data_IF_160235948327
#
_entry.id   IF_160235948327
#
_cell.length_a   1.000
_cell.length_b   1.000
_cell.length_c   1.000
_cell.angle_alpha   90.00
_cell.angle_beta   90.00
_cell.angle_gamma   90.00
#
_symmetry.space_group_name_H-M   'P 1'
#
loop_
_entity.id
_entity.type
_entity.pdbx_description
1 polymer ?
#
# COMPACT_ATOMS: atom_id res chain seq x y z
N UNK A 1 23.53 -25.65 -13.71
CA UNK A 1 22.42 -24.74 -13.82
C UNK A 1 22.33 -23.88 -12.53
N UNK A 2 22.29 -22.63 -12.22
CA UNK A 2 21.51 -22.72 -11.04
C UNK A 2 19.92 -22.97 -11.17
N UNK A 3 18.92 -23.87 -10.34
CA UNK A 3 17.44 -23.51 -10.18
C UNK A 3 17.04 -22.10 -9.99
N UNK A 4 16.70 -21.54 -11.15
CA UNK A 4 15.66 -20.02 -11.54
C UNK A 4 14.83 -20.21 -9.82
N UNK A 5 15.13 -19.21 -9.37
CA UNK A 5 14.24 -19.06 -8.07
C UNK A 5 13.17 -18.39 -8.54
N UNK A 6 12.33 -19.38 -7.97
CA UNK A 6 10.84 -19.22 -8.65
C UNK A 6 10.51 -17.81 -8.51
N UNK A 7 10.07 -16.66 -9.23
CA UNK A 7 9.81 -15.61 -8.91
C UNK A 7 8.56 -15.48 -7.92
N UNK A 8 8.52 -15.00 -6.66
CA UNK A 8 7.67 -14.62 -5.83
C UNK A 8 7.01 -13.30 -5.85
N UNK A 9 5.38 -13.26 -5.47
CA UNK A 9 4.49 -12.20 -5.39
C UNK A 9 5.27 -11.17 -3.90
N UNK A 10 5.23 -9.78 -4.13
CA UNK A 10 5.65 -9.20 -3.17
C UNK A 10 4.66 -8.20 -2.81
N UNK A 11 3.85 -8.14 -1.46
CA UNK A 11 2.61 -8.12 -1.04
C UNK A 11 2.68 -7.24 -0.23
N UNK A 12 1.83 -5.47 -0.27
CA UNK A 12 2.51 -4.57 0.29
C UNK A 12 0.60 -4.36 0.47
N UNK A 13 0.44 -4.64 2.37
CA UNK A 13 -0.16 -4.47 3.04
C UNK A 13 -0.94 -3.02 3.36
N UNK A 14 -2.37 -2.94 3.49
CA UNK A 14 -2.62 -1.73 4.24
C UNK A 14 -2.58 -1.57 5.97
N UNK A 15 -2.63 -0.35 6.26
CA UNK A 15 -2.86 -0.16 7.84
C UNK A 15 -1.88 -0.81 8.77
N UNK A 16 -0.54 -0.45 8.64
CA UNK A 16 0.53 -0.31 9.56
C UNK A 16 0.23 0.13 11.24
N UNK A 17 -0.39 1.63 11.14
CA UNK A 17 -0.87 1.76 12.18
C UNK A 17 -2.31 1.58 12.64
N UNK A 18 -3.38 1.61 11.42
CA UNK A 18 -5.28 1.51 11.97
C UNK A 18 -5.03 0.33 11.92
N UNK A 19 -4.29 -0.67 11.55
CA UNK A 19 -4.86 -2.72 11.59
C UNK A 19 -3.71 -3.39 12.78
N UNK A 20 -3.28 -2.34 13.26
CA UNK A 20 -2.08 -3.41 14.20
C UNK A 20 -2.40 -4.36 15.20
N UNK A 21 -3.59 -4.09 16.11
CA UNK A 21 -4.65 -5.36 16.42
C UNK A 21 -4.01 -6.52 15.71
N UNK A 22 -4.87 -6.17 14.62
CA UNK A 22 -5.28 -7.48 13.49
C UNK A 22 -4.05 -7.69 12.88
N UNK A 23 -3.04 -7.58 12.57
CA UNK A 23 -1.58 -8.10 12.03
C UNK A 23 -0.76 -8.49 13.96
N UNK A 24 -1.60 -7.91 14.74
CA UNK A 24 -0.42 -9.26 16.28
C UNK A 24 -1.24 -10.11 16.28
N UNK A 25 -2.31 -10.61 15.48
CA UNK A 25 -3.11 -12.33 15.36
C UNK A 25 -2.77 -13.07 14.14
N UNK A 26 -3.02 -12.11 13.14
CA UNK A 26 -2.34 -12.55 11.86
C UNK A 26 -1.15 -12.82 11.52
N UNK A 27 0.01 -12.27 12.19
CA UNK A 27 1.16 -12.59 11.80
C UNK A 27 1.75 -13.56 12.29
N UNK A 28 1.61 -13.60 13.76
CA UNK A 28 1.81 -15.01 14.13
C UNK A 28 1.23 -16.22 13.59
N UNK A 29 0.03 -16.49 13.05
CA UNK A 29 -0.40 -17.39 12.49
C UNK A 29 0.37 -17.46 11.05
N UNK A 30 0.66 -16.54 10.41
CA UNK A 30 1.39 -16.64 8.58
C UNK A 30 2.16 -17.22 8.98
N UNK A 31 3.61 -17.19 9.75
CA UNK A 31 4.41 -17.70 10.20
C UNK A 31 4.55 -19.12 10.81
N UNK A 32 3.60 -19.24 11.70
CA UNK A 32 3.46 -20.41 12.58
C UNK A 32 2.94 -21.49 11.41
N UNK A 33 1.76 -21.45 10.51
CA UNK A 33 1.05 -21.65 9.43
C UNK A 33 1.00 -21.44 8.29
N UNK A 34 2.92 -21.57 7.67
CA UNK A 34 3.19 -20.76 6.35
C UNK A 34 2.33 -21.77 5.19
N UNK A 35 1.94 -23.26 5.77
CA UNK A 35 1.14 -24.27 4.68
C UNK A 35 -0.09 -23.28 3.99
N UNK A 36 -0.52 -22.85 4.97
CA UNK A 36 -1.82 -22.20 4.94
C UNK A 36 -2.43 -21.65 3.74
N UNK A 37 -0.60 -20.77 3.46
CA UNK A 37 -0.38 -20.03 2.57
C UNK A 37 0.01 -19.92 1.04
N UNK A 38 0.04 -19.43 -0.23
CA UNK A 38 0.91 -19.72 -1.23
C UNK A 38 2.14 -19.33 -0.59
N UNK A 39 2.77 -20.68 -0.87
CA UNK A 39 4.79 -20.71 -1.07
C UNK A 39 5.11 -19.39 -2.23
N UNK A 40 4.12 -19.37 -3.28
CA UNK A 40 5.22 -18.07 -4.64
C UNK A 40 4.19 -16.83 -3.97
N UNK A 41 3.42 -16.30 -2.77
CA UNK A 41 3.62 -15.21 -1.83
C UNK A 41 4.22 -14.80 -0.90
N UNK A 42 4.88 -13.28 -1.26
CA UNK A 42 5.17 -12.93 0.29
C UNK A 42 4.74 -11.33 0.82
N UNK A 43 4.48 -11.30 1.89
CA UNK A 43 4.60 -10.35 2.81
C UNK A 43 5.50 -9.20 2.85
N UNK A 44 5.62 -8.22 1.53
CA UNK A 44 7.31 -7.26 1.96
C UNK A 44 6.95 -6.05 2.85
N UNK A 45 5.88 -5.48 2.91
CA UNK A 45 5.83 -3.80 3.79
C UNK A 45 4.55 -4.10 3.84
N UNK A 46 3.80 -3.34 4.94
CA UNK A 46 2.69 -2.88 5.41
C UNK A 46 3.24 -1.32 5.55
N UNK A 47 2.00 -0.48 5.28
CA UNK A 47 2.10 0.68 4.79
C UNK A 47 1.14 1.31 5.39
N UNK A 48 1.32 2.45 6.12
CA UNK A 48 0.04 3.80 6.80
C UNK A 48 1.21 4.58 7.61
N UNK A 49 -0.11 5.09 8.05
CA UNK A 49 0.30 6.60 9.19
C UNK A 49 -0.57 6.87 10.19
N UNK A 50 -0.36 7.36 11.24
CA UNK A 50 -0.74 7.72 12.49
C UNK A 50 -2.34 8.47 11.66
N UNK A 51 -3.16 8.43 12.39
CA UNK A 51 -4.22 9.29 12.51
C UNK A 51 -4.14 11.07 12.63
N UNK A 52 -4.30 12.01 12.09
CA UNK A 52 -3.87 13.31 11.81
C UNK A 52 -2.61 13.94 11.59
N UNK A 53 -1.88 12.55 10.78
CA UNK A 53 -0.46 13.04 10.36
C UNK A 53 -0.76 14.25 9.32
N UNK A 54 -0.06 15.34 9.80
CA UNK A 54 0.00 16.31 8.85
C UNK A 54 0.17 16.05 7.31
N UNK A 55 1.69 15.50 7.43
CA UNK A 55 2.08 15.22 5.68
C UNK A 55 1.31 13.76 5.33
N UNK A 56 0.32 13.81 5.68
CA UNK A 56 -0.70 12.23 5.36
C UNK A 56 -1.57 12.88 4.21
N UNK A 57 -2.00 12.29 2.83
CA UNK A 57 -3.21 12.89 1.64
C UNK A 57 -3.49 12.02 1.21
N UNK A 58 -3.58 10.43 1.89
CA UNK A 58 -4.33 8.96 1.76
C UNK A 58 -5.71 8.83 2.44
N UNK A 59 -6.40 8.01 2.23
CA UNK A 59 -7.63 7.88 2.78
C UNK A 59 -7.25 6.91 4.19
N UNK A 60 -7.35 7.44 4.74
CA UNK A 60 -6.96 6.91 6.23
C UNK A 60 -8.09 6.43 6.96
N UNK A 61 -8.29 5.44 7.61
CA UNK A 61 -8.90 5.03 8.79
C UNK A 61 -8.45 5.35 10.18
N UNK A 62 -8.86 5.16 11.27
CA UNK A 62 -8.69 5.39 13.04
C UNK A 62 -7.74 4.22 13.44
N UNK A 63 -6.67 4.97 13.93
CA UNK A 63 -5.74 4.02 14.30
C UNK A 63 -4.33 5.06 15.19
N UNK A 64 -4.51 4.91 16.02
CA UNK A 64 -3.30 5.84 17.12
C UNK A 64 -2.88 5.37 18.08
N UNK A 65 -1.95 3.82 16.95
CA UNK A 65 -1.25 3.10 17.92
C UNK A 65 0.47 3.65 18.35
N UNK A 66 0.91 3.49 19.34
CA UNK A 66 2.30 3.58 19.67
C UNK A 66 3.02 3.51 18.76
N UNK A 67 4.00 4.65 18.15
CA UNK A 67 4.37 3.99 16.90
C UNK A 67 6.06 3.05 17.44
N UNK A 68 6.40 3.25 18.27
CA UNK A 68 7.32 1.90 18.75
C UNK A 68 7.09 1.15 18.88
N UNK A 69 5.78 0.42 19.49
CA UNK A 69 4.85 -0.54 19.22
C UNK A 69 4.93 -1.25 17.60
N UNK A 70 4.16 -0.53 16.94
CA UNK A 70 4.49 -0.70 15.55
C UNK A 70 5.31 -0.43 14.60
N UNK A 71 6.36 -0.19 14.96
CA UNK A 71 7.75 -0.57 14.57
C UNK A 71 8.47 -1.91 15.23
N UNK A 72 8.07 -2.12 16.20
CA UNK A 72 8.75 -3.43 17.30
C UNK A 72 7.57 -4.69 16.09
N UNK A 73 6.65 -4.77 15.92
CA UNK A 73 5.47 -5.85 15.36
C UNK A 73 6.46 -5.83 14.19
N UNK A 74 7.02 -4.92 12.99
CA UNK A 74 7.70 -5.24 11.83
C UNK A 74 8.86 -5.68 11.76
N UNK A 75 9.77 -5.17 12.98
CA UNK A 75 11.14 -5.42 13.67
C UNK A 75 10.81 -7.61 13.51
N UNK A 76 9.98 -7.28 14.63
CA UNK A 76 9.45 -8.72 14.79
C UNK A 76 9.58 -9.95 13.58
N UNK A 77 8.43 -9.33 12.78
CA UNK A 77 8.04 -10.65 11.81
C UNK A 77 9.15 -10.02 10.26
N UNK A 78 10.31 -9.34 10.50
CA UNK A 78 11.43 -9.05 9.25
C UNK A 78 10.16 -8.43 8.33
N UNK A 79 9.22 -7.28 8.46
CA UNK A 79 8.63 -6.65 7.64
C UNK A 79 9.33 -5.40 7.69
N UNK A 80 9.08 -4.45 6.22
CA UNK A 80 9.46 -3.24 5.85
C UNK A 80 8.46 -2.67 6.31
N UNK A 81 8.14 -1.38 7.15
CA UNK A 81 7.52 -0.39 7.57
C UNK A 81 7.32 0.59 6.45
N UNK A 82 6.38 1.35 5.94
CA UNK A 82 6.15 2.12 5.02
C UNK A 82 4.85 3.47 5.53
N UNK A 83 5.85 4.52 6.12
CA UNK A 83 5.10 5.77 6.06
C UNK A 83 4.72 6.46 4.99
N UNK A 84 2.88 6.72 4.89
CA UNK A 84 2.29 7.17 3.97
C UNK A 84 2.35 8.83 4.10
N UNK A 85 3.27 9.38 3.28
CA UNK A 85 3.22 10.55 3.93
C UNK A 85 3.04 11.45 2.39
N UNK A 86 1.68 10.69 2.05
CA UNK A 86 1.50 11.07 0.34
C UNK A 86 0.81 12.94 0.26
N UNK A 87 0.76 13.75 1.26
CA UNK A 87 0.42 14.87 1.18
C UNK A 87 0.90 15.74 -0.29
N UNK A 88 0.14 16.55 -0.95
CA UNK A 88 0.43 16.76 -2.32
C UNK A 88 0.57 18.48 -2.34
N UNK A 89 0.51 18.84 -1.01
CA UNK A 89 0.01 20.19 -0.87
C UNK A 89 0.90 21.20 -0.25
N UNK A 90 2.04 20.34 0.76
CA UNK A 90 2.68 20.86 1.56
C UNK A 90 3.88 21.98 0.80
N UNK A 91 4.23 23.16 2.07
CA UNK A 91 4.97 23.93 1.76
C UNK A 91 6.09 23.68 2.63
N UNK A 92 7.23 24.76 2.77
CA UNK A 92 8.66 24.73 3.52
C UNK A 92 8.13 24.85 5.15
N UNK A 93 7.49 25.50 5.36
CA UNK A 93 7.21 25.38 6.84
C UNK A 93 6.06 24.16 7.15
N UNK A 94 5.57 23.62 6.50
CA UNK A 94 5.06 21.96 6.96
C UNK A 94 6.27 21.07 7.30
N UNK A 95 7.32 21.45 6.16
CA UNK A 95 8.39 20.17 6.77
C UNK A 95 9.22 20.39 8.46
N UNK A 96 9.08 21.45 9.04
CA UNK A 96 9.06 21.45 10.12
C UNK A 96 7.97 20.95 11.14
N UNK A 97 7.39 20.12 11.03
CA UNK A 97 6.02 19.52 11.63
C UNK A 97 7.04 18.16 12.79
N UNK A 98 6.81 18.30 14.12
CA UNK A 98 7.81 17.80 15.13
C UNK A 98 7.08 16.76 14.97
N UNK A 99 6.11 16.03 14.91
CA UNK A 99 5.16 14.61 14.94
C UNK A 99 5.94 13.92 13.75
N UNK A 100 5.44 14.46 12.60
CA UNK A 100 6.32 13.81 10.91
C UNK A 100 7.83 13.74 11.42
N UNK A 101 8.06 14.40 12.11
CA UNK A 101 9.84 14.21 11.94
C UNK A 101 10.08 13.24 12.99
N UNK A 102 9.62 13.05 14.07
CA UNK A 102 9.55 12.28 15.23
C UNK A 102 9.78 10.30 14.45
N UNK A 103 8.56 10.24 13.98
CA UNK A 103 7.89 9.27 12.84
C UNK A 103 9.12 8.86 12.30
N UNK A 104 9.53 9.85 11.48
CA UNK A 104 11.03 9.39 10.58
C UNK A 104 12.14 9.28 11.15
N UNK A 105 12.44 9.82 12.21
CA UNK A 105 14.02 9.94 13.11
C UNK A 105 13.60 8.32 13.77
N UNK A 106 12.65 7.84 14.26
CA UNK A 106 12.07 6.26 14.75
C UNK A 106 12.45 5.46 13.87
N UNK A 107 11.96 5.49 12.49
CA UNK A 107 11.78 4.62 11.41
C UNK A 107 12.77 4.44 10.66
N UNK A 108 13.79 6.00 10.54
CA UNK A 108 14.76 5.76 9.96
C UNK A 108 16.00 4.86 10.34
N UNK A 109 15.82 5.17 11.97
CA UNK A 109 16.83 4.68 12.79
C UNK A 109 17.42 3.35 12.74
N UNK A 110 15.37 2.36 12.65
CA UNK A 110 15.35 1.39 13.34
C UNK A 110 16.24 0.09 12.60
N UNK A 111 16.65 -0.81 13.71
CA UNK A 111 17.44 -1.73 13.50
C UNK A 111 16.16 -3.24 12.25
N UNK A 112 16.72 -3.71 11.57
CA UNK A 112 16.34 -4.71 10.76
C UNK A 112 16.00 -3.99 9.44
N UNK A 113 14.72 -4.60 8.70
CA UNK A 113 14.71 -4.51 7.12
C UNK A 113 14.69 -2.78 7.35
N UNK A 114 14.78 -2.36 5.61
CA UNK A 114 15.26 -0.81 5.58
C UNK A 114 13.71 -0.53 5.28
N UNK A 115 13.07 0.26 6.21
CA UNK A 115 12.17 1.34 6.08
C UNK A 115 11.80 2.17 4.90
N UNK A 116 10.52 2.52 4.51
CA UNK A 116 9.92 3.21 3.21
C UNK A 116 8.88 4.53 3.79
N UNK A 117 9.41 5.47 2.69
CA UNK A 117 8.24 6.41 2.38
C UNK A 117 7.23 6.16 1.65
N UNK A 118 6.34 6.41 1.80
CA UNK A 118 5.52 6.79 0.17
C UNK A 118 5.24 8.07 0.21
N UNK A 119 5.42 8.87 -1.05
CA UNK A 119 5.55 10.10 -1.09
C UNK A 119 4.77 10.48 -2.19
N UNK A 120 4.35 12.02 -2.20
CA UNK A 120 3.77 12.60 -3.58
C UNK A 120 4.81 13.89 -3.89
N UNK A 121 4.69 14.85 -2.47
CA UNK A 121 5.36 16.09 -2.59
C UNK A 121 7.23 15.89 -3.12
N UNK A 122 7.37 16.70 -3.86
CA UNK A 122 9.16 16.76 -4.42
C UNK A 122 9.26 17.45 -3.64
N UNK A 123 9.05 18.31 -2.75
CA UNK A 123 9.87 19.12 -2.04
C UNK A 123 9.97 18.43 -0.30
N UNK A 124 8.85 17.85 -0.40
CA UNK A 124 9.09 16.66 0.79
C UNK A 124 10.23 15.44 0.66
N UNK A 125 9.84 15.11 -0.98
CA UNK A 125 10.71 14.02 -1.32
C UNK A 125 12.82 14.67 -1.09
N UNK A 126 12.56 16.04 -1.36
CA UNK A 126 14.11 16.29 -1.33
C UNK A 126 14.51 16.35 -0.20
N UNK A 127 13.65 16.78 0.71
CA UNK A 127 13.80 16.84 2.42
C UNK A 127 13.85 15.61 3.12
N UNK A 128 13.57 14.59 3.03
CA UNK A 128 13.69 13.64 3.39
C UNK A 128 14.56 12.62 2.99
N UNK A 129 15.05 12.62 1.50
CA UNK A 129 16.31 12.42 1.00
C UNK A 129 17.65 12.38 1.92
N UNK A 130 17.69 14.18 2.20
CA UNK A 130 18.68 15.08 2.73
C UNK A 130 18.37 14.80 4.57
N UNK A 131 17.51 14.69 4.89
CA UNK A 131 17.51 14.51 6.65
C UNK A 131 17.64 13.12 7.05
N UNK A 132 16.98 12.04 6.44
CA UNK A 132 16.42 10.37 6.68
C UNK A 132 17.14 9.48 5.63
N UNK A 133 18.42 9.58 4.94
CA UNK A 133 18.78 9.04 3.89
C UNK A 133 18.82 7.53 3.92
N UNK A 134 18.37 6.99 5.12
CA UNK A 134 17.91 5.60 5.20
C UNK A 134 16.67 5.32 5.17
N UNK A 135 15.54 5.74 4.62
CA UNK A 135 14.63 5.43 4.11
C UNK A 135 14.78 5.04 2.66
N UNK A 136 14.27 4.25 1.78
CA UNK A 136 13.64 4.36 0.66
C UNK A 136 12.29 4.61 0.31
N UNK A 137 12.06 5.24 -1.27
CA UNK A 137 10.70 5.71 -1.44
C UNK A 137 10.04 5.16 -2.44
N UNK A 138 8.95 5.33 -1.82
CA UNK A 138 7.44 5.22 -3.43
C UNK A 138 6.77 6.08 -3.87
N UNK A 139 6.43 6.16 -4.87
CA UNK A 139 5.91 7.52 -5.45
C UNK A 139 4.43 6.90 -5.75
N UNK A 140 3.73 7.77 -4.97
CA UNK A 140 2.66 7.67 -4.43
C UNK A 140 0.57 7.12 -6.03
N UNK A 141 0.13 6.57 -5.31
CA UNK A 141 -1.01 6.65 -6.37
C UNK A 141 -1.47 8.31 -6.63
N UNK A 142 -1.40 8.55 -5.57
CA UNK A 142 -2.05 10.22 -5.60
C UNK A 142 -1.87 10.98 -6.70
N UNK A 143 -0.96 10.47 -7.26
CA UNK A 143 -0.23 10.83 -8.45
C UNK A 143 -1.27 11.28 -9.29
N UNK A 144 -1.65 9.69 -9.24
CA UNK A 144 -2.77 9.70 -10.31
C UNK A 144 -1.85 9.75 -11.75
N UNK A 145 -1.44 9.22 -11.86
CA UNK A 145 -0.53 8.63 -13.42
C UNK A 145 -1.01 7.73 -14.01
N UNK A 146 -1.62 8.52 -14.98
CA UNK A 146 -2.89 7.88 -16.35
C UNK A 146 -2.41 7.45 -17.63
N UNK A 147 -1.33 8.62 -17.70
CA UNK A 147 -0.54 8.55 -18.89
C UNK A 147 0.94 7.91 -18.89
N UNK A 148 1.02 6.76 -20.11
CA UNK A 148 2.26 6.01 -19.85
C UNK A 148 3.55 6.30 -19.79
N UNK A 149 3.73 7.60 -20.64
CA UNK A 149 5.17 7.99 -21.00
C UNK A 149 5.51 8.65 -19.36
N UNK A 150 4.98 9.59 -18.79
CA UNK A 150 4.47 9.85 -17.57
C UNK A 150 4.73 8.87 -16.63
N UNK A 151 4.28 7.77 -16.45
CA UNK A 151 4.89 7.03 -15.94
C UNK A 151 6.07 6.63 -15.85
N UNK A 152 6.39 5.97 -17.37
CA UNK A 152 7.84 5.57 -17.39
C UNK A 152 9.36 6.65 -16.84
N UNK A 153 8.78 8.36 -17.02
CA UNK A 153 9.80 8.76 -16.68
C UNK A 153 9.72 8.78 -14.75
N UNK A 154 8.60 8.72 -14.22
CA UNK A 154 8.72 8.66 -13.02
C UNK A 154 9.46 7.05 -12.49
N UNK A 155 9.28 6.14 -13.26
CA UNK A 155 9.85 4.71 -12.91
C UNK A 155 11.51 5.27 -13.43
N UNK A 156 11.99 5.88 -13.68
CA UNK A 156 13.30 6.51 -14.82
C UNK A 156 13.68 6.90 -13.32
N UNK A 157 13.15 7.75 -12.26
CA UNK A 157 13.96 8.46 -11.39
C UNK A 157 14.54 7.71 -10.27
N UNK A 158 15.67 7.30 -10.33
CA UNK A 158 16.57 7.28 -9.32
C UNK A 158 15.90 7.19 -7.56
N UNK A 159 15.08 7.94 -7.18
CA UNK A 159 15.25 8.45 -5.59
C UNK A 159 13.99 7.37 -5.27
N UNK A 160 13.06 6.97 -6.85
CA UNK A 160 11.97 5.62 -6.44
C UNK A 160 12.52 4.33 -6.50
N UNK A 161 12.59 3.87 -5.28
CA UNK A 161 12.75 1.95 -5.20
C UNK A 161 11.01 1.32 -6.04
N UNK A 162 9.97 2.38 -5.87
CA UNK A 162 8.91 1.48 -6.39
C UNK A 162 7.76 2.74 -7.10
N UNK A 163 6.98 2.36 -7.90
CA UNK A 163 5.76 3.50 -8.70
C UNK A 163 4.52 3.09 -8.31
N UNK A 164 4.14 3.28 -7.80
CA UNK A 164 2.41 3.11 -8.37
C UNK A 164 1.64 4.04 -8.98
N UNK A 165 1.28 3.05 -10.21
CA UNK A 165 0.73 3.64 -11.49
C UNK A 165 -1.23 3.66 -10.91
N UNK A 166 -1.45 4.59 -11.31
CA UNK A 166 -3.11 4.94 -11.29
C UNK A 166 -3.09 3.31 -11.92
N UNK A 167 -4.41 2.85 -11.36
CA UNK A 167 -4.88 1.83 -11.41
C UNK A 167 -5.59 0.69 -12.93
N UNK A 168 -6.13 2.36 -13.73
CA UNK A 168 -6.13 2.14 -15.00
C UNK A 168 -4.96 1.94 -15.75
N UNK A 169 -3.97 1.78 -15.59
CA UNK A 169 -3.01 1.20 -16.34
C UNK A 169 -2.49 0.29 -16.07
N UNK A 170 -3.07 -0.55 -14.95
CA UNK A 170 -2.83 -2.12 -14.71
C UNK A 170 -2.89 -3.15 -15.61
N UNK A 171 -3.72 -2.92 -16.45
CA UNK A 171 -3.68 -4.00 -18.00
C UNK A 171 -3.42 -3.68 -19.28
N UNK A 172 -3.08 -2.30 -19.04
CA UNK A 172 -1.87 -1.55 -20.75
C UNK A 172 -0.53 -2.21 -20.89
N UNK A 173 -1.22 -3.88 -21.30
CA UNK A 173 -0.19 -4.31 -21.45
C UNK A 173 1.03 -4.46 -22.82
N UNK A 174 0.41 -3.82 -23.53
CA UNK A 174 1.00 -3.45 -24.77
C UNK A 174 1.94 -2.61 -24.26
N UNK A 175 1.98 -1.30 -23.46
CA UNK A 175 3.04 -0.72 -23.24
C UNK A 175 3.68 -1.06 -21.66
N UNK A 176 2.92 -1.54 -20.67
CA UNK A 176 3.90 -2.41 -19.84
C UNK A 176 4.77 -3.09 -20.11
N UNK A 177 4.48 -3.97 -21.25
CA UNK A 177 6.02 -5.26 -22.04
C UNK A 177 6.67 -4.17 -22.81
N UNK A 178 6.69 -2.83 -22.96
CA UNK A 178 7.75 -2.21 -23.65
C UNK A 178 9.07 -1.75 -22.45
N UNK A 179 8.79 -2.17 -21.29
CA UNK A 179 9.72 -1.67 -20.05
C UNK A 179 10.39 -2.70 -20.50
N UNK A 180 11.78 -2.04 -19.30
CA UNK A 180 12.95 -2.76 -19.28
C UNK A 180 12.80 -3.79 -17.97
N UNK A 181 13.10 -5.29 -17.87
CA UNK A 181 13.34 -5.89 -16.48
C UNK A 181 13.25 -4.66 -15.34
N UNK A 182 14.47 -3.80 -15.35
CA UNK A 182 15.37 -3.03 -13.67
C UNK A 182 13.98 -2.22 -13.63
N UNK A 183 12.75 -1.99 -14.51
CA UNK A 183 11.55 -0.50 -14.47
C UNK A 183 10.48 -1.48 -14.36
N UNK A 184 10.52 -2.75 -14.57
CA UNK A 184 8.69 -3.51 -14.60
C UNK A 184 9.22 -3.63 -12.86
N UNK A 185 10.28 -4.33 -12.39
CA UNK A 185 10.44 -4.67 -11.00
C UNK A 185 10.26 -3.56 -9.94
N UNK A 186 10.47 -2.36 -10.69
CA UNK A 186 9.81 -0.98 -10.12
C UNK A 186 8.52 -0.47 -9.73
N UNK A 187 8.04 -1.79 -10.75
CA UNK A 187 5.96 -1.26 -10.84
C UNK A 187 5.56 -1.69 -9.30
N UNK A 188 4.61 -0.88 -8.95
CA UNK A 188 3.62 -1.44 -8.00
C UNK A 188 2.37 -1.16 -8.18
N UNK A 189 1.33 -2.36 -8.41
CA UNK A 189 0.38 -2.32 -8.68
C UNK A 189 -0.72 -2.40 -7.58
N UNK A 190 -1.90 -1.61 -7.94
CA UNK A 190 -2.76 -1.50 -7.01
C UNK A 190 -3.88 -1.93 -6.96
N UNK A 191 -3.98 -3.45 -6.42
CA UNK A 191 -4.62 -4.68 -7.19
C UNK A 191 -5.91 -4.71 -7.16
N UNK A 192 -6.88 -3.70 -6.08
CA UNK A 192 -8.37 -4.07 -5.44
C UNK A 192 -8.93 -2.13 -5.24
N UNK A 193 -8.58 -1.59 -6.47
CA UNK A 193 -8.99 -0.53 -6.30
C UNK A 193 -10.72 -0.36 -7.21
N UNK A 194 -11.43 -0.04 -5.87
CA UNK A 194 -12.77 0.37 -6.53
C UNK A 194 -13.21 1.89 -6.94
N UNK A 195 -12.25 2.32 -7.44
CA UNK A 195 -13.29 3.84 -8.07
C UNK A 195 -13.40 3.48 -9.09
N UNK A 196 -14.57 4.36 -9.54
CA UNK A 196 -14.78 4.41 -10.99
C UNK A 196 -13.89 4.74 -12.02
N UNK A 197 -13.52 3.52 -12.58
CA UNK A 197 -12.69 3.77 -14.02
C UNK A 197 -12.75 4.71 -15.33
N UNK A 198 -14.08 5.29 -15.40
CA UNK A 198 -13.96 6.49 -16.06
C UNK A 198 -13.68 7.98 -15.39
N UNK A 199 -13.66 7.78 -13.91
CA UNK A 199 -13.25 8.90 -12.75
C UNK A 199 -12.21 9.81 -13.54
N UNK A 200 -12.46 11.26 -13.55
CA UNK A 200 -11.51 12.36 -13.69
C UNK A 200 -11.29 13.30 -12.93
N UNK A 201 -11.98 12.88 -11.34
CA UNK A 201 -11.33 13.96 -10.45
C UNK A 201 -10.58 12.93 -9.06
N UNK A 202 -10.15 11.94 -9.40
CA UNK A 202 -9.14 11.33 -8.80
C UNK A 202 -8.39 11.97 -7.82
N UNK A 203 -7.84 12.74 -9.00
CA UNK A 203 -6.61 14.15 -8.51
C UNK A 203 -7.27 14.91 -7.27
N UNK A 204 -8.26 15.12 -7.98
CA UNK A 204 -8.85 16.42 -6.96
C UNK A 204 -9.31 15.66 -5.47
N UNK A 205 -9.65 14.89 -5.89
CA UNK A 205 -10.39 13.93 -4.57
C UNK A 205 -9.48 13.95 -3.51
N UNK A 206 -7.68 13.50 -4.14
CA UNK A 206 -6.62 13.49 -2.93
C UNK A 206 -6.26 14.53 -2.38
N UNK A 207 -6.58 15.62 -3.32
CA UNK A 207 -5.92 17.08 -3.47
C UNK A 207 -7.26 17.60 -1.34
N UNK A 208 -7.97 17.25 -1.93
CA UNK A 208 -9.06 17.55 -0.68
C UNK A 208 -8.74 16.73 0.70
N UNK A 209 -8.37 15.24 0.26
CA UNK A 209 -7.63 15.20 1.78
C UNK A 209 -6.41 15.26 2.11
N UNK A 210 -5.40 16.09 1.14
CA UNK A 210 -4.34 16.34 2.11
C UNK A 210 -4.75 18.11 2.49
N UNK A 211 -5.53 18.54 1.77
CA UNK A 211 -6.27 20.38 2.51
C UNK A 211 -6.90 19.45 4.21
N UNK A 212 -7.56 18.94 4.06
CA UNK A 212 -8.29 17.97 5.27
C UNK A 212 -7.06 17.88 6.45
N UNK A 213 -5.99 17.41 6.03
CA UNK A 213 -4.90 17.34 7.02
C UNK A 213 -3.74 18.75 7.32
N UNK A 214 -4.24 19.73 6.40
CA UNK A 214 -3.68 20.53 6.43
C UNK A 214 -4.53 21.64 7.53
N UNK A 215 -5.72 21.22 8.08
CA UNK A 215 -6.68 21.97 8.85
C UNK A 215 -7.34 22.58 8.19
N UNK A 216 -7.27 22.45 6.89
CA UNK A 216 -8.59 23.50 6.03
C UNK A 216 -9.99 22.84 6.08
N UNK A 217 -10.72 23.41 5.42
CA UNK A 217 -12.37 22.66 5.08
C UNK A 217 -12.41 22.54 3.55
N UNK A 218 -12.11 21.30 3.48
CA UNK A 218 -12.22 21.02 2.39
C UNK A 218 -13.40 19.89 1.94
N UNK A 219 -14.63 19.98 1.41
CA UNK A 219 -15.44 19.21 0.94
C UNK A 219 -15.73 18.69 -0.15
N UNK A 220 -15.51 17.61 -0.37
CA UNK A 220 -15.21 17.02 -1.82
C UNK A 220 -16.06 15.74 -1.94
N UNK A 221 -16.88 15.86 -2.80
CA UNK A 221 -18.05 14.99 -2.87
C UNK A 221 -17.69 13.72 -4.46
N UNK A 222 -18.04 12.91 -4.00
CA UNK A 222 -17.77 11.56 -5.10
C UNK A 222 -18.77 11.33 -5.76
N UNK A 223 -18.49 12.02 -7.58
CA UNK A 223 -19.88 12.02 -8.44
C UNK A 223 -19.88 10.60 -8.83
N UNK A 224 -18.72 9.62 -8.55
CA UNK A 224 -19.22 8.54 -9.39
C UNK A 224 -20.45 7.63 -8.83
N UNK A 225 -20.93 6.89 -10.18
CA UNK A 225 -22.08 6.09 -10.16
C UNK A 225 -22.23 4.45 -8.50
N UNK A 226 -23.09 4.82 -8.00
CA UNK A 226 -22.87 3.83 -7.01
C UNK A 226 -21.86 4.46 -5.79
N UNK A 227 -21.41 5.39 -5.94
CA UNK A 227 -20.19 5.91 -4.28
C UNK A 227 -20.79 6.12 -3.39
N UNK A 228 -22.75 6.30 -3.08
CA UNK A 228 -23.00 6.11 -1.73
C UNK A 228 -22.99 4.92 -1.11
N UNK A 229 -22.96 3.44 -2.21
CA UNK A 229 -22.58 1.91 -1.54
C UNK A 229 -21.77 2.08 -0.84
N UNK A 230 -20.70 2.60 -0.88
CA UNK A 230 -19.51 2.69 0.46
C UNK A 230 -18.12 1.46 -0.98
N UNK A 231 -16.90 1.31 -0.46
CA UNK A 231 -16.55 -0.16 -0.71
C UNK A 231 -16.76 -1.48 -0.49
N UNK A 232 -16.48 -2.31 -1.49
CA UNK A 232 -17.23 -3.65 -1.88
C UNK A 232 -16.16 -4.43 -2.42
N UNK A 233 -15.60 -5.71 -1.88
CA UNK A 233 -14.67 -6.52 -2.63
C UNK A 233 -15.49 -6.58 -3.90
N UNK A 234 -16.72 -7.28 -3.79
CA UNK A 234 -17.03 -7.98 -5.23
C UNK A 234 -17.50 -7.12 -6.29
N UNK A 235 -17.25 -5.76 -6.14
CA UNK A 235 -17.32 -4.04 -6.79
C UNK A 235 -16.01 -3.89 -7.65
N UNK A 236 -14.91 -4.04 -6.28
CA UNK A 236 -13.46 -3.99 -6.63
C UNK A 236 -13.45 -5.34 -7.72
N UNK A 237 -14.20 -6.46 -7.64
CA UNK A 237 -13.58 -7.54 -8.59
C UNK A 237 -14.15 -7.27 -10.14
N UNK A 238 -15.39 -6.38 -10.39
CA UNK A 238 -15.61 -6.20 -11.66
C UNK A 238 -14.96 -4.57 -11.76
N UNK A 239 -13.91 -4.61 -11.42
CA UNK A 239 -13.29 -2.88 -11.56
C UNK A 239 -12.42 -3.94 -13.27
N UNK A 240 -11.83 -3.21 -14.02
CA UNK A 240 -11.20 -3.14 -15.50
C UNK A 240 -9.90 -3.37 -15.08
N UNK A 241 -9.34 -2.79 -13.58
CA UNK A 241 -8.44 -2.56 -13.14
C UNK A 241 -8.22 -3.61 -12.09
N UNK A 242 -8.59 -4.08 -11.79
CA UNK A 242 -8.23 -5.64 -10.99
C UNK A 242 -7.31 -6.58 -11.21
N UNK A 243 -6.73 -7.24 -10.26
CA UNK A 243 -5.73 -7.98 -10.08
C UNK A 243 -6.11 -9.29 -9.56
N UNK A 244 -6.90 -10.10 -10.08
CA UNK A 244 -7.26 -11.50 -9.28
C UNK A 244 -5.75 -12.59 -9.23
N UNK A 245 -5.49 -12.86 -8.29
CA UNK A 245 -4.82 -14.06 -7.68
C UNK A 245 -4.73 -14.95 -9.09
N UNK A 246 -4.94 -15.23 -10.04
CA UNK A 246 -4.78 -16.42 -10.66
C UNK A 246 -4.19 -15.20 -11.69
N UNK A 247 -4.44 -14.07 -12.40
CA UNK A 247 -3.83 -13.45 -13.41
C UNK A 247 -1.94 -12.50 -12.46
N UNK A 248 -2.53 -12.71 -11.20
CA UNK A 248 -1.17 -12.03 -10.59
C UNK A 248 0.54 -13.35 -10.75
N UNK A 249 -0.56 -14.91 -10.32
CA UNK A 249 0.34 -16.04 -10.64
C UNK A 249 1.01 -16.26 -12.33
N UNK A 250 -0.25 -16.25 -13.16
CA UNK A 250 0.09 -16.84 -14.44
C UNK A 250 -0.01 -15.72 -15.11
N UNK A 251 -0.08 -14.35 -15.19
CA UNK A 251 0.49 -13.20 -16.15
C UNK A 251 0.97 -11.88 -15.54
N UNK A 252 1.48 -11.46 -14.55
CA UNK A 252 2.13 -10.58 -14.02
C UNK A 252 3.56 -11.25 -13.44
N UNK A 253 3.31 -12.29 -12.60
CA UNK A 253 4.39 -12.75 -12.48
C UNK A 253 5.48 -13.25 -13.77
N UNK A 254 4.84 -13.72 -14.44
CA UNK A 254 5.73 -14.33 -15.66
C UNK A 254 6.26 -13.69 -16.65
N UNK A 255 5.39 -12.31 -16.46
CA UNK A 255 6.11 -11.05 -17.60
C UNK A 255 6.78 -10.64 -16.96
N UNK A 256 7.54 -10.51 -15.75
CA UNK A 256 8.59 -9.73 -15.04
C UNK A 256 8.27 -8.86 -14.08
N UNK A 257 6.99 -8.85 -13.76
CA UNK A 257 6.22 -7.79 -12.58
C UNK A 257 5.92 -8.61 -11.12
N UNK A 258 6.42 -8.03 -9.87
CA UNK A 258 6.49 -8.75 -8.71
C UNK A 258 6.10 -8.01 -7.32
N UNK A 259 5.51 -6.73 -7.77
CA UNK A 259 5.39 -6.01 -6.74
C UNK A 259 3.61 -5.54 -6.59
N UNK A 260 3.10 -6.14 -5.61
CA UNK A 260 1.31 -5.78 -5.71
C UNK A 260 1.09 -5.40 -4.71
N UNK A 261 0.20 -3.90 -4.42
CA UNK A 261 -0.07 -3.33 -3.30
C UNK A 261 -1.89 -3.57 -3.06
N UNK A 262 -2.29 -3.57 -1.99
CA UNK A 262 -3.86 -3.86 -1.37
C UNK A 262 -4.02 -2.49 -0.88
N UNK A 263 -4.79 -1.97 -1.33
CA UNK A 263 -5.86 -0.64 -0.72
C UNK A 263 -6.79 -1.02 0.40
N UNK A 264 -7.09 0.00 1.80
CA UNK A 264 -7.89 -1.03 2.40
C UNK A 264 -7.74 0.00 3.85
N UNK A 265 -6.82 0.99 3.99
CA UNK A 265 -6.11 1.85 5.00
C UNK A 265 -7.80 2.13 6.18
N UNK A 266 -8.83 2.38 5.37
CA UNK A 266 -10.00 2.80 5.83
C UNK A 266 -11.47 2.23 5.59
N UNK A 267 -11.29 1.01 5.69
CA UNK A 267 -11.95 0.06 5.14
C UNK A 267 -12.12 -1.25 6.61
N UNK A 268 -11.88 -1.28 7.60
CA UNK A 268 -11.93 -1.94 8.96
C UNK A 268 -10.90 -3.31 8.90
N UNK A 269 -10.53 -4.25 10.23
CA UNK A 269 -9.72 -5.31 9.85
C UNK A 269 -10.47 -6.49 9.13
N UNK A 270 -11.76 -6.32 9.34
CA UNK A 270 -12.60 -7.56 8.52
C UNK A 270 -12.49 -7.38 7.26
N UNK A 271 -12.94 -6.12 6.42
CA UNK A 271 -12.24 -6.43 4.94
C UNK A 271 -10.80 -6.70 4.78
N UNK A 272 -9.60 -6.31 5.37
CA UNK A 272 -8.09 -6.60 5.44
C UNK A 272 -7.93 -8.57 5.29
N UNK A 273 -9.10 -8.86 6.26
CA UNK A 273 -8.86 -10.31 6.41
C UNK A 273 -9.61 -10.88 5.26
N UNK A 274 -10.09 -10.31 4.71
CA UNK A 274 -10.88 -11.03 3.12
C UNK A 274 -10.17 -10.69 2.16
N UNK A 275 -9.36 -9.51 2.27
CA UNK A 275 -8.39 -10.06 1.08
C UNK A 275 -7.20 -10.53 1.36
N UNK A 276 -6.90 -10.49 2.37
CA UNK A 276 -5.70 -11.64 2.60
C UNK A 276 -6.06 -12.88 2.19
N UNK A 277 -6.92 -13.44 2.88
CA UNK A 277 -7.74 -14.70 2.54
C UNK A 277 -8.05 -14.82 0.70
N UNK A 278 -8.47 -13.78 0.02
CA UNK A 278 -8.46 -13.95 -1.20
C UNK A 278 -7.29 -13.99 -1.86
N UNK A 279 -6.20 -13.06 -1.62
CA UNK A 279 -4.85 -12.87 -2.18
C UNK A 279 -4.11 -13.90 -1.80
N UNK A 280 -3.53 -14.37 -0.75
CA UNK A 280 -2.54 -14.96 -0.05
C UNK A 280 -3.04 -16.66 0.46
N UNK A 281 -4.42 -16.56 0.54
CA UNK A 281 -4.59 -18.30 1.60
C UNK A 281 -4.69 -19.30 0.28
N UNK A 282 -4.48 -20.04 0.39
CA UNK A 282 -4.80 -21.50 -0.24
C UNK A 282 -6.43 -21.32 -0.25
N UNK A 283 -7.06 -21.92 -1.02
CA UNK A 283 -8.28 -21.88 -1.21
C UNK A 283 -9.19 -23.19 0.03
N UNK A 284 -8.62 -24.29 -0.10
CA UNK A 284 -8.60 -25.11 0.82
C UNK A 284 -8.16 -24.88 2.42
N UNK A 285 -8.04 -23.41 2.81
CA UNK A 285 -7.40 -22.90 4.18
C UNK A 285 -8.30 -21.79 3.92
N UNK A 286 -8.60 -21.58 3.57
CA UNK A 286 -9.07 -19.75 3.98
C UNK A 286 -10.46 -19.68 4.78
N UNK A 287 -11.32 -21.06 4.61
CA UNK A 287 -12.52 -21.33 6.43
C UNK A 287 -11.34 -21.19 7.44
N UNK A 288 -10.68 -22.46 7.52
CA UNK A 288 -9.76 -22.22 8.63
C UNK A 288 -9.16 -21.01 9.16
N UNK A 289 -8.56 -20.17 8.16
CA UNK A 289 -8.04 -19.09 8.45
C UNK A 289 -8.51 -18.08 9.26
N UNK A 290 -9.92 -18.05 8.67
CA UNK A 290 -11.41 -17.10 9.24
C UNK A 290 -11.74 -17.66 10.26
N UNK A 291 -11.52 -18.46 10.67
CA UNK A 291 -11.83 -19.51 11.91
C UNK A 291 -11.18 -18.84 12.89
N UNK A 292 -9.32 -19.47 12.73
CA UNK A 292 -8.49 -19.04 13.55
C UNK A 292 -8.39 -17.92 13.80
N UNK A 293 -8.77 -16.46 12.81
CA UNK A 293 -8.53 -15.53 13.36
C UNK A 293 -10.08 -14.44 13.38
N UNK A 294 -10.87 -14.82 13.15
CA UNK A 294 -12.44 -14.63 13.27
C UNK A 294 -12.97 -15.03 14.54
N UNK A 295 -12.96 -16.34 14.54
CA UNK A 295 -13.89 -16.66 15.83
C UNK A 295 -12.76 -16.60 16.88
N UNK A 296 -11.76 -17.30 17.09
CA UNK A 296 -10.79 -17.67 18.00
C UNK A 296 -10.42 -16.46 18.49
N UNK A 297 -9.55 -15.82 17.86
CA UNK A 297 -9.11 -14.64 18.58
C UNK A 297 -9.19 -13.09 18.30
N UNK A 298 -9.99 -12.77 17.19
CA UNK A 298 -10.93 -11.41 17.29
C UNK A 298 -12.19 -11.04 17.58
N UNK A 299 -12.82 -12.14 18.15
CA UNK A 299 -14.19 -11.88 18.15
C UNK A 299 -14.69 -10.73 18.35
N UNK A 300 -13.75 -10.31 19.95
CA UNK A 300 -14.07 -9.26 20.25
C UNK A 300 -13.44 -7.77 19.95
N UNK A 301 -13.07 -8.15 18.67
CA UNK A 301 -12.28 -6.56 18.04
C UNK A 301 -13.15 -6.15 16.76
N UNK A 302 -14.07 -6.80 16.85
CA UNK A 302 -15.31 -6.69 15.53
C UNK A 302 -16.66 -5.97 16.19
#
# INVERSE_FOLDING_TARGET
RPMNEAKRAQFHLPGLFEFYDFYCVFLPLYRTHREYFYDWCEIASIYGAPEGCLWGGGRVGCGNQDPHAVLALTQEYGLSARLTFSNSLLTKAHLADSVCNALCRLFSEADGPQNGVIVHSDLLLDYLRAAYPQFYFISSTTKVLTDFPQLRQELEREAFRFVVPDFRLNKAFDQLLTLPQPLKGKVEFLCNECCWFGCKDRKACYEAVSRKNLGEHAPHRCTAPGSANGYRFSRAMENPGFLSVRDIQTVYLPLGFSNFKLEGRGLGSAMILEFLLYYLTKPDYQLRVREEIYLDAMLDLF
#
